data_IF_403118619112
#
_entry.id   IF_403118619112
#
_cell.length_a   1.000
_cell.length_b   1.000
_cell.length_c   1.000
_cell.angle_alpha   90.00
_cell.angle_beta   90.00
_cell.angle_gamma   90.00
#
_symmetry.space_group_name_H-M   'P 1'
#
loop_
_entity.id
_entity.type
_entity.pdbx_description
1 polymer ?
#
# COMPACT_ATOMS: atom_id res chain seq x y z
N UNK A 1 31.47 14.61 -29.94
CA UNK A 1 29.72 14.06 -29.12
C UNK A 1 29.91 12.96 -28.08
N UNK A 2 31.10 11.91 -27.99
CA UNK A 2 31.23 11.69 -26.91
C UNK A 2 30.94 11.64 -25.51
N UNK A 3 31.50 12.74 -25.16
CA UNK A 3 31.63 12.82 -23.54
C UNK A 3 30.57 13.06 -23.16
N UNK A 4 29.34 14.36 -23.67
CA UNK A 4 28.27 14.48 -23.49
C UNK A 4 27.63 12.85 -23.31
N UNK A 5 27.66 12.37 -23.84
CA UNK A 5 26.51 10.83 -24.13
C UNK A 5 27.19 10.10 -22.76
N UNK A 6 28.32 9.91 -22.72
CA UNK A 6 28.85 9.23 -21.37
C UNK A 6 28.65 10.02 -20.09
N UNK A 7 28.68 11.50 -19.96
CA UNK A 7 28.23 11.91 -18.76
C UNK A 7 26.94 11.86 -18.40
N UNK A 8 26.12 11.60 -19.73
CA UNK A 8 24.29 11.16 -19.12
C UNK A 8 23.78 10.27 -18.91
N UNK A 9 24.77 9.23 -19.41
CA UNK A 9 24.47 7.92 -19.05
C UNK A 9 24.59 7.56 -17.64
N UNK A 10 25.83 8.38 -17.59
CA UNK A 10 26.86 8.39 -15.71
C UNK A 10 25.41 9.04 -15.01
N UNK A 11 24.93 9.65 -15.38
CA UNK A 11 23.90 10.64 -14.08
C UNK A 11 22.49 9.76 -14.50
N UNK A 12 21.95 9.63 -15.63
CA UNK A 12 21.43 8.48 -15.58
C UNK A 12 21.28 6.68 -14.67
N UNK A 13 22.45 6.25 -14.37
CA UNK A 13 22.88 5.14 -13.87
C UNK A 13 22.92 5.72 -12.61
N UNK A 14 23.30 7.14 -11.74
CA UNK A 14 23.60 7.40 -10.78
C UNK A 14 22.00 7.26 -10.11
N UNK A 15 21.00 8.19 -10.80
CA UNK A 15 19.48 8.32 -10.26
C UNK A 15 18.88 7.07 -10.31
N UNK A 16 18.95 5.83 -11.19
CA UNK A 16 18.61 4.56 -10.74
C UNK A 16 18.87 4.00 -9.44
N UNK A 17 20.96 4.09 -9.30
CA UNK A 17 20.93 3.10 -8.52
C UNK A 17 20.75 3.76 -6.58
N UNK A 18 20.41 5.06 -6.83
CA UNK A 18 19.99 5.96 -5.97
C UNK A 18 18.34 5.49 -5.47
N UNK A 19 17.58 5.10 -6.77
CA UNK A 19 16.32 4.86 -5.94
C UNK A 19 16.12 3.41 -6.11
N UNK A 20 16.91 2.70 -5.97
CA UNK A 20 16.92 0.80 -5.57
C UNK A 20 17.14 1.20 -4.46
N UNK A 21 18.09 2.37 -3.70
CA UNK A 21 18.16 2.05 -2.06
C UNK A 21 17.05 2.59 -1.06
N UNK A 22 16.03 2.86 -2.04
CA UNK A 22 14.84 3.65 -1.14
C UNK A 22 13.68 2.30 -1.06
N UNK A 23 14.03 1.54 -1.37
CA UNK A 23 13.48 0.09 -0.97
C UNK A 23 13.19 -0.10 0.63
N UNK A 24 12.54 1.14 1.16
CA UNK A 24 11.80 0.44 2.25
C UNK A 24 10.73 -0.29 2.52
N UNK A 25 11.08 -1.15 3.27
CA UNK A 25 9.93 -2.36 3.15
C UNK A 25 8.33 -2.27 2.67
N UNK A 26 8.66 -2.64 1.30
CA UNK A 26 7.18 -2.47 0.54
C UNK A 26 6.76 -4.12 1.23
N UNK A 27 6.20 -4.31 1.46
CA UNK A 27 5.08 -5.25 1.53
C UNK A 27 4.27 -5.20 0.46
N UNK A 28 4.44 -6.35 -0.30
CA UNK A 28 4.55 -6.54 -1.99
C UNK A 28 2.75 -6.58 -2.19
N UNK A 29 2.30 -6.82 -0.95
CA UNK A 29 0.74 -6.23 -1.02
C UNK A 29 -0.08 -4.94 -0.69
N UNK A 30 0.80 -3.79 -0.10
CA UNK A 30 0.43 -2.36 0.24
C UNK A 30 -0.49 -2.02 -0.61
N UNK A 31 0.08 -1.94 -1.48
CA UNK A 31 -1.28 -1.33 -2.85
C UNK A 31 -2.55 -1.98 -2.74
N UNK A 32 -2.08 -2.93 -3.44
CA UNK A 32 -3.65 -3.93 -3.83
C UNK A 32 -5.00 -3.81 -2.49
N UNK A 33 -4.09 -3.86 -1.25
CA UNK A 33 -5.44 -3.68 0.02
C UNK A 33 -5.47 -2.45 0.03
N UNK A 34 -4.80 -1.17 0.06
CA UNK A 34 -5.34 0.32 -0.08
C UNK A 34 -6.40 0.44 -1.23
N UNK A 35 -6.55 -0.26 -2.38
CA UNK A 35 -7.33 -0.27 -3.75
C UNK A 35 -8.40 -0.87 -3.37
N UNK A 36 -8.42 -1.74 -2.40
CA UNK A 36 -9.88 -2.67 -2.36
C UNK A 36 -11.12 -2.28 -2.14
N UNK A 37 -11.87 -1.74 -2.19
CA UNK A 37 -13.16 -1.79 -1.30
C UNK A 37 -14.40 -2.90 -1.42
N UNK A 38 -15.38 -2.66 -1.00
CA UNK A 38 -16.72 -3.62 -1.12
C UNK A 38 -16.96 -3.33 -2.06
N UNK A 39 -17.75 -4.83 -2.29
CA UNK A 39 -18.55 -4.62 -3.47
C UNK A 39 -20.04 -4.31 -3.70
N UNK A 40 -20.86 -4.29 -4.75
CA UNK A 40 -21.58 -4.11 -4.93
C UNK A 40 -22.59 -5.11 -3.66
N UNK A 41 -23.57 -3.99 -2.87
CA UNK A 41 -24.90 -4.13 -2.54
C UNK A 41 -25.50 -5.58 -2.63
N UNK A 42 -26.00 -6.59 -2.01
CA UNK A 42 -26.46 -7.60 -2.52
C UNK A 42 -27.98 -7.43 -2.68
N UNK A 43 -28.62 -7.73 -4.00
CA UNK A 43 -30.23 -7.78 -4.18
C UNK A 43 -30.73 -8.55 -3.23
N UNK A 44 -31.64 -8.76 -2.56
CA UNK A 44 -32.22 -10.15 -1.48
C UNK A 44 -34.11 -9.88 -2.05
N UNK A 45 -34.11 -10.64 -3.24
CA UNK A 45 -35.73 -10.47 -3.58
C UNK A 45 -36.69 -11.06 -2.89
N UNK A 46 -38.04 -10.63 -2.72
CA UNK A 46 -38.69 -11.13 -2.21
C UNK A 46 -39.19 -12.89 -2.30
N UNK A 47 -39.66 -13.32 -0.98
CA UNK A 47 -39.79 -12.77 0.40
C UNK A 47 -38.60 -13.57 0.71
N UNK A 48 -37.60 -13.16 0.31
CA UNK A 48 -36.48 -13.62 1.15
C UNK A 48 -35.75 -11.69 2.13
N UNK A 49 -34.89 -12.11 3.29
CA UNK A 49 -34.51 -10.71 3.58
C UNK A 49 -33.43 -10.77 4.19
N UNK A 50 -32.52 -9.76 4.19
CA UNK A 50 -30.94 -9.85 4.61
C UNK A 50 -30.43 -9.97 5.88
N UNK A 51 -31.87 -10.29 6.56
CA UNK A 51 -31.98 -9.80 8.33
C UNK A 51 -30.51 -10.89 8.80
N UNK A 52 -29.87 -11.83 7.99
CA UNK A 52 -29.30 -12.92 8.36
C UNK A 52 -27.79 -12.63 7.38
N UNK A 53 -27.51 -12.07 6.95
CA UNK A 53 -26.47 -11.36 5.97
C UNK A 53 -25.64 -10.66 7.02
N UNK A 54 -24.33 -11.35 7.20
CA UNK A 54 -23.31 -11.00 7.99
C UNK A 54 -22.46 -9.78 7.83
N UNK A 55 -22.16 -8.60 7.72
CA UNK A 55 -21.23 -7.49 7.70
C UNK A 55 -19.99 -7.58 7.92
N UNK A 56 -19.78 -8.95 8.89
CA UNK A 56 -18.56 -9.22 9.04
C UNK A 56 -16.98 -8.93 8.02
N UNK A 57 -17.41 -9.16 6.88
CA UNK A 57 -16.53 -8.84 5.85
C UNK A 57 -16.51 -7.30 4.81
N UNK A 58 -16.69 -6.43 5.66
CA UNK A 58 -17.51 -5.42 5.05
C UNK A 58 -16.35 -4.70 5.66
N UNK A 59 -14.99 -4.55 4.61
CA UNK A 59 -14.09 -3.54 4.79
C UNK A 59 -14.32 -2.03 5.48
N UNK A 60 -13.80 -1.60 6.21
CA UNK A 60 -13.81 -0.41 6.68
C UNK A 60 -13.65 0.99 5.82
N UNK A 61 -13.83 1.86 5.76
CA UNK A 61 -13.72 3.54 5.10
C UNK A 61 -12.37 3.59 5.24
N UNK A 62 -11.73 3.63 4.05
CA UNK A 62 -10.73 4.09 4.59
C UNK A 62 -10.05 5.36 4.17
N UNK A 63 -10.80 6.39 5.07
CA UNK A 63 -10.33 7.78 5.27
C UNK A 63 -8.83 7.94 5.74
N UNK A 64 -7.95 7.34 6.26
CA UNK A 64 -7.25 7.56 6.86
C UNK A 64 -5.78 7.21 5.90
N UNK A 65 -4.57 8.01 6.66
CA UNK A 65 -3.26 7.87 6.20
C UNK A 65 -2.73 6.26 6.13
N UNK A 66 -2.58 5.78 5.06
CA UNK A 66 -2.14 4.64 5.10
C UNK A 66 -0.86 4.15 5.97
N UNK A 67 0.14 4.97 5.47
CA UNK A 67 1.45 5.04 5.81
C UNK A 67 2.05 4.70 7.46
N UNK A 68 1.88 3.31 7.78
CA UNK A 68 2.45 2.95 8.91
C UNK A 68 4.00 2.42 9.44
N UNK A 69 4.32 2.66 10.09
CA UNK A 69 5.73 2.34 10.62
C UNK A 69 5.77 0.80 11.30
N UNK A 70 6.72 -0.11 10.36
CA UNK A 70 6.73 -1.56 10.72
C UNK A 70 7.70 -1.87 11.61
N UNK A 71 8.62 -0.77 11.92
CA UNK A 71 9.89 -1.21 12.78
C UNK A 71 9.13 -1.32 14.01
N UNK A 72 9.78 -2.36 14.44
CA UNK A 72 9.48 -2.88 15.87
C UNK A 72 9.39 -1.47 16.66
N UNK A 73 8.85 -1.64 17.95
CA UNK A 73 8.53 -0.62 18.49
C UNK A 73 10.03 -0.51 19.59
N UNK A 74 10.47 0.76 19.83
CA UNK A 74 10.98 0.83 20.71
C UNK A 74 10.64 1.33 21.86
N UNK A 75 10.92 -0.14 23.07
CA UNK A 75 10.83 0.17 24.35
C UNK A 75 11.44 1.07 25.22
N UNK A 76 10.73 2.15 25.78
CA UNK A 76 10.87 2.86 26.62
C UNK A 76 11.88 1.99 27.70
N UNK A 77 13.13 2.30 27.68
CA UNK A 77 13.91 1.94 28.99
C UNK A 77 13.94 2.98 30.23
N UNK A 78 13.01 3.31 30.83
CA UNK A 78 13.02 3.98 31.78
C UNK A 78 14.05 3.70 33.08
N UNK A 79 15.23 4.32 32.67
CA UNK A 79 16.26 3.86 34.18
C UNK A 79 16.24 5.30 34.86
#
# INVERSE_FOLDING_TARGET
MGNVVKKLGFVVLATLALSACSSRYSSNGENLYLQSRNGVQIEVPPPLTSANISHFYDLPPQNQNPQVSIAPPVDVITT
#
